data_IF_726854979281
#
_entry.id   IF_726854979281
#
_cell.length_a   1.000
_cell.length_b   1.000
_cell.length_c   1.000
_cell.angle_alpha   90.00
_cell.angle_beta   90.00
_cell.angle_gamma   90.00
#
_symmetry.space_group_name_H-M   'P 1'
#
loop_
_entity.id
_entity.type
_entity.pdbx_description
1 polymer ?
#
# COMPACT_ATOMS: atom_id res chain seq x y z
N UNK A 1 -10.53 8.73 27.23
CA UNK A 1 -9.35 8.32 27.25
C UNK A 1 -9.35 6.79 27.91
N UNK A 2 -8.51 6.30 27.01
CA UNK A 2 -8.53 4.48 27.44
C UNK A 2 -7.75 4.82 28.56
N UNK A 3 -7.75 3.45 29.41
CA UNK A 3 -6.88 3.47 30.90
C UNK A 3 -5.66 2.45 30.15
N UNK A 4 -4.65 3.06 30.56
CA UNK A 4 -3.81 2.48 29.69
C UNK A 4 -2.74 1.74 30.97
N UNK A 5 -2.93 2.07 32.12
CA UNK A 5 -2.68 1.02 33.42
C UNK A 5 -3.68 0.04 33.56
N UNK A 6 -4.72 0.40 33.65
CA UNK A 6 -6.27 -0.52 33.66
C UNK A 6 -5.51 -1.68 32.69
N UNK A 7 -5.05 -1.09 31.47
CA UNK A 7 -5.10 -1.98 29.84
C UNK A 7 -3.73 -3.06 30.22
N UNK A 8 -2.38 -2.22 30.88
CA UNK A 8 -1.47 -2.94 31.53
C UNK A 8 -1.42 -4.34 32.36
N UNK A 9 -2.69 -3.96 33.52
CA UNK A 9 -2.60 -4.96 34.08
C UNK A 9 -3.46 -5.63 34.06
N UNK A 10 -4.57 -5.79 32.73
CA UNK A 10 -5.16 -6.80 32.38
C UNK A 10 -4.46 -8.10 31.39
N UNK A 11 -3.60 -7.18 30.78
CA UNK A 11 -2.26 -7.69 29.96
C UNK A 11 -1.58 -8.92 30.95
N UNK A 12 -1.03 -8.12 31.94
CA UNK A 12 -0.05 -8.75 32.93
C UNK A 12 -1.14 -9.96 33.69
N UNK A 13 -1.60 -9.59 34.16
CA UNK A 13 -2.15 -10.75 34.74
C UNK A 13 -3.20 -11.88 34.00
N UNK A 14 -3.55 -11.75 32.50
CA UNK A 14 -3.73 -12.60 31.72
C UNK A 14 -2.98 -13.35 31.28
N UNK A 15 -1.76 -13.03 31.46
CA UNK A 15 -0.59 -13.80 31.17
C UNK A 15 0.01 -14.50 31.94
N UNK A 16 0.35 -13.79 33.06
CA UNK A 16 0.54 -14.87 34.46
C UNK A 16 -0.62 -15.75 34.44
N UNK A 17 -2.13 -16.18 34.29
CA UNK A 17 -3.08 -16.71 34.22
C UNK A 17 -2.88 -18.29 33.42
N UNK A 18 -2.64 -17.57 32.01
CA UNK A 18 -2.62 -18.46 31.19
C UNK A 18 -0.95 -19.30 31.44
N UNK A 19 0.09 -18.88 32.05
CA UNK A 19 1.42 -19.32 32.49
C UNK A 19 1.17 -20.53 33.72
N UNK A 20 0.45 -20.05 34.71
CA UNK A 20 -0.35 -20.46 35.81
C UNK A 20 -0.96 -21.92 35.48
N UNK A 21 -1.61 -22.01 34.08
CA UNK A 21 -3.00 -22.39 33.87
C UNK A 21 -2.02 -23.78 32.67
N UNK A 22 -1.65 -23.44 31.93
CA UNK A 22 -0.88 -24.21 30.71
C UNK A 22 0.94 -24.87 31.74
N UNK A 23 1.62 -24.12 32.23
CA UNK A 23 2.84 -24.86 32.63
C UNK A 23 2.28 -25.23 34.25
N UNK A 24 1.09 -25.39 35.27
CA UNK A 24 1.13 -25.44 36.44
C UNK A 24 1.97 -26.56 37.19
N UNK A 25 2.32 -26.96 38.38
CA UNK A 25 3.08 -28.28 38.68
C UNK A 25 2.74 -28.06 39.90
N UNK A 26 2.49 -29.27 40.92
CA UNK A 26 2.00 -29.92 41.81
C UNK A 26 2.64 -29.52 43.03
N UNK A 27 3.80 -28.62 42.90
CA UNK A 27 4.35 -28.19 44.06
C UNK A 27 4.07 -27.27 44.14
N UNK A 28 3.36 -26.62 45.59
CA UNK A 28 2.64 -25.41 45.94
C UNK A 28 3.77 -24.83 46.39
N UNK A 29 4.96 -24.56 47.10
CA UNK A 29 5.51 -24.02 47.17
C UNK A 29 6.59 -23.73 46.04
N UNK A 30 6.82 -24.33 45.07
CA UNK A 30 7.37 -23.61 44.05
C UNK A 30 6.54 -22.76 43.10
N UNK A 31 4.75 -22.86 43.22
CA UNK A 31 3.98 -22.28 42.57
C UNK A 31 4.09 -20.41 43.04
N UNK A 32 3.91 -20.95 44.66
CA UNK A 32 4.40 -19.14 45.41
C UNK A 32 5.46 -18.72 44.62
N UNK A 33 6.42 -19.44 44.36
CA UNK A 33 7.45 -18.58 44.15
C UNK A 33 7.87 -18.12 42.89
N UNK A 34 7.63 -18.73 42.01
CA UNK A 34 7.03 -18.74 40.33
C UNK A 34 6.18 -17.65 40.73
N UNK A 35 5.03 -17.35 40.98
CA UNK A 35 3.96 -16.24 41.11
C UNK A 35 4.48 -14.77 41.52
N UNK A 36 5.78 -14.89 42.50
CA UNK A 36 6.27 -14.15 42.87
C UNK A 36 7.39 -13.17 42.07
N UNK A 37 7.54 -14.15 41.20
CA UNK A 37 8.85 -13.89 40.12
C UNK A 37 8.30 -13.12 39.22
N UNK A 38 6.87 -14.03 38.69
CA UNK A 38 6.01 -13.28 37.81
C UNK A 38 5.66 -11.97 37.91
N UNK A 39 5.32 -11.43 38.77
CA UNK A 39 4.79 -9.97 39.34
C UNK A 39 6.14 -9.36 39.90
N UNK A 40 7.57 -9.99 39.50
CA UNK A 40 8.53 -9.10 40.30
C UNK A 40 8.74 -7.92 38.98
N UNK A 41 8.98 -6.56 38.45
CA UNK A 41 9.05 -5.70 37.62
C UNK A 41 10.55 -6.26 37.08
N UNK A 42 10.75 -6.30 35.46
CA UNK A 42 11.85 -6.65 34.78
C UNK A 42 11.82 -8.22 34.81
N UNK A 43 11.02 -9.39 34.98
CA UNK A 43 11.19 -10.50 35.06
C UNK A 43 10.34 -10.37 33.81
N UNK A 44 8.66 -10.71 34.44
CA UNK A 44 8.24 -11.12 32.96
C UNK A 44 7.49 -9.57 32.28
N UNK A 45 7.17 -8.46 32.94
CA UNK A 45 6.74 -6.98 32.40
C UNK A 45 7.77 -5.99 33.13
N UNK A 46 7.26 -4.89 32.45
CA UNK A 46 8.27 -3.93 33.15
C UNK A 46 6.89 -2.79 33.16
N UNK A 47 7.09 -2.18 34.58
CA UNK A 47 6.03 -1.17 35.22
C UNK A 47 6.03 0.14 33.93
N UNK A 48 4.88 0.32 33.50
CA UNK A 48 4.75 1.42 32.49
C UNK A 48 5.59 2.67 32.85
N UNK A 49 5.96 3.13 32.05
CA UNK A 49 6.84 4.38 32.24
C UNK A 49 6.24 5.75 31.44
N UNK A 50 5.54 7.06 32.02
CA UNK A 50 4.55 7.77 31.27
C UNK A 50 5.77 9.07 31.59
N UNK A 51 5.77 9.37 29.95
CA UNK A 51 6.51 10.53 29.41
C UNK A 51 5.81 11.70 28.80
N UNK A 52 5.20 12.86 29.07
CA UNK A 52 4.66 13.77 28.37
C UNK A 52 5.08 14.11 27.34
N UNK A 53 4.78 13.92 26.44
CA UNK A 53 5.47 14.50 25.16
C UNK A 53 4.45 15.77 24.70
N UNK A 54 6.09 16.77 24.63
CA UNK A 54 5.28 18.43 24.50
C UNK A 54 4.20 18.04 22.54
N UNK A 55 3.72 19.01 22.60
CA UNK A 55 3.11 18.73 20.89
C UNK A 55 4.02 19.21 19.91
N UNK A 56 3.69 19.04 19.13
CA UNK A 56 4.71 19.03 17.94
C UNK A 56 4.13 20.71 17.16
N UNK A 57 5.00 21.60 16.93
CA UNK A 57 4.63 22.93 16.56
C UNK A 57 3.83 23.24 15.48
N UNK A 58 2.39 23.47 15.32
CA UNK A 58 1.72 23.46 14.36
C UNK A 58 2.28 24.35 13.29
N UNK A 59 1.60 24.43 11.84
CA UNK A 59 1.95 25.41 11.11
C UNK A 59 1.00 26.46 10.68
N UNK A 60 -0.27 26.00 11.56
CA UNK A 60 -1.57 27.03 11.55
C UNK A 60 -1.93 26.30 10.19
N UNK A 61 -1.78 26.07 9.37
CA UNK A 61 -3.05 25.98 7.96
C UNK A 61 -3.33 24.32 7.81
N UNK A 62 -4.74 23.76 7.54
CA UNK A 62 -5.09 22.99 6.99
C UNK A 62 -4.29 22.42 5.74
N UNK A 63 -4.98 21.71 5.10
CA UNK A 63 -4.14 21.15 3.91
C UNK A 63 -5.24 21.73 2.64
N UNK A 64 -6.67 21.96 3.51
CA UNK A 64 -7.32 23.62 2.33
C UNK A 64 -6.69 24.55 2.56
N UNK A 65 -6.13 24.76 3.52
CA UNK A 65 -5.87 26.34 3.14
C UNK A 65 -4.26 26.40 2.47
N UNK A 66 -3.48 25.37 2.09
CA UNK A 66 -2.46 25.86 1.27
C UNK A 66 -2.43 26.41 0.43
N UNK A 67 -1.64 27.30 0.03
CA UNK A 67 -1.78 28.42 -1.03
C UNK A 67 -0.17 27.49 -2.41
N UNK A 68 -0.02 28.54 -3.33
CA UNK A 68 0.57 27.65 -4.28
C UNK A 68 2.19 27.84 -3.86
N UNK A 69 2.58 28.75 -2.81
CA UNK A 69 4.05 29.44 -2.62
C UNK A 69 4.01 28.25 -1.56
N UNK A 70 3.27 27.65 -0.83
CA UNK A 70 3.66 26.67 0.09
C UNK A 70 3.94 25.39 -0.75
N UNK A 71 3.13 25.05 -1.65
CA UNK A 71 3.43 23.67 -2.74
C UNK A 71 4.55 23.90 -2.78
N UNK A 72 5.56 25.08 -2.84
CA UNK A 72 7.06 25.78 -3.69
C UNK A 72 6.41 26.14 -5.11
N UNK A 73 5.01 26.61 -5.89
CA UNK A 73 5.22 27.21 -6.68
C UNK A 73 5.25 25.83 -8.01
N UNK A 74 5.03 24.55 -7.44
CA UNK A 74 5.38 23.43 -8.20
C UNK A 74 4.06 22.61 -9.20
N UNK A 75 3.03 22.98 -8.61
CA UNK A 75 1.44 22.22 -8.92
C UNK A 75 0.84 24.11 -9.76
N UNK A 76 0.00 23.80 -10.92
CA UNK A 76 -0.97 24.33 -11.40
C UNK A 76 -2.03 24.64 -10.15
N UNK A 77 -2.66 25.48 -10.12
CA UNK A 77 -3.96 25.71 -9.78
C UNK A 77 -4.96 24.56 -9.27
N UNK A 78 -4.99 23.87 -10.94
CA UNK A 78 -6.15 22.95 -10.82
C UNK A 78 -5.00 21.29 -9.69
N UNK A 79 -4.10 20.99 -10.20
CA UNK A 79 -3.46 20.37 -9.64
C UNK A 79 -3.17 20.34 -7.74
N UNK A 80 -3.18 21.25 -7.51
CA UNK A 80 -3.30 21.95 -6.45
C UNK A 80 -4.70 21.55 -5.95
N UNK A 81 -5.53 21.85 -6.09
CA UNK A 81 -6.98 21.53 -6.23
C UNK A 81 -7.29 19.99 -5.64
N UNK A 82 -6.74 19.04 -6.94
CA UNK A 82 -6.83 18.05 -7.42
C UNK A 82 -5.75 16.94 -5.66
N UNK A 83 -5.04 17.70 -5.69
CA UNK A 83 -4.43 17.16 -4.25
C UNK A 83 -4.83 17.28 -2.81
N UNK A 84 -5.42 18.99 -2.85
CA UNK A 84 -6.32 19.18 -1.84
C UNK A 84 -7.36 18.01 -1.60
N UNK A 85 -8.27 17.73 -2.80
CA UNK A 85 -9.46 17.08 -2.59
C UNK A 85 -8.98 15.64 -2.34
N UNK A 86 -8.29 15.20 -2.97
CA UNK A 86 -7.70 13.54 -2.71
C UNK A 86 -6.94 13.71 -1.17
N UNK A 87 -6.41 14.65 -0.58
CA UNK A 87 -5.85 14.11 0.90
C UNK A 87 -6.85 14.19 1.39
N UNK A 88 -7.92 15.19 1.64
CA UNK A 88 -8.95 15.34 1.93
C UNK A 88 -10.08 13.87 2.22
N UNK A 89 -9.87 12.88 1.16
CA UNK A 89 -11.00 11.56 0.80
C UNK A 89 -10.31 10.71 1.82
N UNK A 90 -8.93 10.78 2.37
CA UNK A 90 -8.51 9.39 3.34
C UNK A 90 -7.12 9.78 4.05
N UNK A 91 -6.34 10.18 3.16
CA UNK A 91 -4.83 10.82 3.74
C UNK A 91 -4.73 11.62 4.93
N UNK A 92 -5.45 12.58 5.23
CA UNK A 92 -5.27 13.28 5.69
C UNK A 92 -6.20 14.33 6.61
N UNK A 93 -7.20 14.39 8.42
CA UNK A 93 -8.54 14.92 8.25
C UNK A 93 -8.51 16.47 8.11
N UNK A 94 -9.68 16.91 6.93
CA UNK A 94 -9.29 17.71 6.58
C UNK A 94 -9.57 19.42 7.88
N UNK A 95 -10.01 18.84 8.85
CA UNK A 95 -10.28 19.78 9.71
C UNK A 95 -8.59 19.71 10.87
N UNK A 96 -7.48 18.74 10.70
CA UNK A 96 -6.48 18.79 11.17
C UNK A 96 -5.94 19.82 10.23
N UNK A 97 -4.74 20.70 11.61
CA UNK A 97 -3.83 21.43 11.23
C UNK A 97 -2.39 20.20 10.62
N UNK A 98 -1.33 20.88 10.24
CA UNK A 98 -0.11 20.59 9.71
C UNK A 98 0.53 20.40 10.90
N UNK A 99 1.55 19.89 11.38
CA UNK A 99 2.32 20.47 11.82
C UNK A 99 3.59 21.40 10.85
N UNK A 100 4.75 21.92 11.75
CA UNK A 100 5.25 22.46 10.74
C UNK A 100 6.15 22.08 9.84
N UNK A 101 6.74 20.57 10.25
CA UNK A 101 7.80 19.96 9.50
C UNK A 101 7.01 18.99 8.22
N UNK A 102 5.80 19.24 8.40
CA UNK A 102 4.95 18.37 7.40
C UNK A 102 4.88 19.84 5.95
N UNK A 103 4.55 20.60 6.53
CA UNK A 103 4.50 21.86 5.75
C UNK A 103 5.75 21.86 4.69
N UNK A 104 6.69 21.97 5.88
CA UNK A 104 8.37 22.34 5.40
C UNK A 104 8.47 21.12 4.47
N UNK A 105 8.24 19.90 4.85
CA UNK A 105 8.84 19.09 4.22
C UNK A 105 7.85 18.68 2.89
N UNK A 106 6.51 18.95 2.87
CA UNK A 106 5.96 19.43 1.26
C UNK A 106 6.33 20.65 0.53
N UNK A 107 6.84 21.58 0.98
CA UNK A 107 7.31 22.40 0.19
C UNK A 107 8.78 22.34 -0.58
N UNK A 108 9.61 21.83 0.20
CA UNK A 108 11.29 21.26 0.18
C UNK A 108 11.26 20.29 -0.88
N UNK A 109 10.20 19.39 -0.76
CA UNK A 109 10.17 18.24 -1.44
C UNK A 109 9.62 18.01 -3.12
N UNK A 110 8.78 19.47 -2.70
CA UNK A 110 7.95 19.61 -4.26
C UNK A 110 9.08 20.81 -5.11
N UNK A 111 10.19 21.55 -4.57
CA UNK A 111 10.89 22.13 -4.87
C UNK A 111 12.08 21.33 -5.89
N UNK A 112 12.03 19.91 -5.18
CA UNK A 112 13.13 18.92 -5.70
C UNK A 112 13.62 18.84 -4.74
N UNK A 113 14.15 19.01 -3.52
CA UNK A 113 14.95 18.78 -2.17
C UNK A 113 15.00 17.72 -1.91
N UNK A 114 16.22 17.27 -1.51
CA UNK A 114 16.28 15.70 -0.84
C UNK A 114 16.15 16.30 0.91
N UNK A 115 15.19 15.08 1.38
CA UNK A 115 14.79 16.01 3.31
C UNK A 115 14.84 15.03 4.14
N UNK A 116 15.46 14.94 5.25
CA UNK A 116 15.58 14.26 6.11
C UNK A 116 14.46 14.70 7.24
N UNK A 117 13.87 13.80 7.98
CA UNK A 117 12.81 13.87 8.92
C UNK A 117 13.73 13.40 10.26
N UNK A 118 14.19 14.05 11.47
CA UNK A 118 14.55 13.46 12.38
C UNK A 118 13.19 13.97 13.84
N UNK A 119 12.46 12.85 13.89
CA UNK A 119 11.29 13.07 14.77
C UNK A 119 10.65 11.72 15.30
N UNK A 120 10.48 12.11 16.62
CA UNK A 120 9.67 10.53 17.51
C UNK A 120 8.80 9.86 16.45
N UNK A 121 8.57 8.74 17.28
CA UNK A 121 6.95 8.38 16.90
C UNK A 121 6.19 8.66 17.33
N UNK A 122 4.76 8.57 16.16
CA UNK A 122 3.98 9.58 16.36
C UNK A 122 3.47 10.92 16.12
N UNK A 123 4.87 11.81 15.61
CA UNK A 123 4.98 12.94 15.07
C UNK A 123 4.23 13.08 13.79
N UNK A 124 3.45 12.28 13.24
CA UNK A 124 2.82 12.75 12.10
C UNK A 124 4.37 12.51 10.65
N UNK A 125 5.09 11.73 11.06
CA UNK A 125 6.02 11.09 9.83
C UNK A 125 5.83 10.60 8.74
N UNK A 126 4.43 10.01 8.70
CA UNK A 126 3.97 9.11 7.68
C UNK A 126 3.52 10.16 6.91
N UNK A 127 2.69 11.20 7.29
CA UNK A 127 1.72 12.27 6.32
C UNK A 127 2.86 13.31 5.67
N UNK A 128 3.99 13.49 6.39
CA UNK A 128 4.98 14.14 5.82
C UNK A 128 5.66 13.71 4.73
N UNK A 129 6.38 12.38 4.60
CA UNK A 129 6.62 11.73 2.88
C UNK A 129 5.12 11.70 2.10
N UNK A 130 3.65 11.50 2.50
CA UNK A 130 2.63 10.91 1.86
C UNK A 130 2.42 12.11 1.32
N UNK A 131 2.20 13.35 1.97
CA UNK A 131 1.90 14.60 0.94
C UNK A 131 2.71 15.01 0.13
N UNK A 132 3.80 15.64 -0.09
CA UNK A 132 4.13 15.16 -1.35
C UNK A 132 4.05 14.05 -2.31
N UNK A 133 4.25 13.03 -1.89
CA UNK A 133 3.95 11.85 -3.10
C UNK A 133 2.91 12.30 -3.58
N UNK A 134 1.69 12.91 -2.48
CA UNK A 134 0.04 12.59 -3.08
C UNK A 134 0.01 13.53 -3.93
N UNK A 135 1.07 15.26 -3.67
CA UNK A 135 0.83 16.08 -4.78
C UNK A 135 1.46 16.01 -5.98
N UNK A 136 2.47 15.18 -6.06
CA UNK A 136 3.38 14.54 -7.43
C UNK A 136 2.20 13.95 -8.32
N UNK A 137 1.58 12.51 -7.42
CA UNK A 137 0.70 11.73 -7.85
C UNK A 137 -0.76 12.63 -8.48
N UNK A 138 -0.64 13.83 -7.97
CA UNK A 138 -1.91 14.55 -8.54
C UNK A 138 -1.52 15.41 -9.68
N UNK A 139 -0.37 15.84 -10.16
CA UNK A 139 0.14 15.96 -11.33
C UNK A 139 -0.05 15.10 -12.75
N UNK A 140 0.16 13.63 -12.19
CA UNK A 140 -0.22 12.87 -13.08
C UNK A 140 -1.64 12.77 -13.60
N UNK A 141 -2.65 12.42 -12.35
CA UNK A 141 -3.84 11.88 -12.33
C UNK A 141 -4.87 12.80 -12.79
N UNK A 142 -4.40 14.49 -13.13
CA UNK A 142 -5.23 15.33 -13.96
C UNK A 142 -4.90 15.19 -15.58
N UNK A 143 -4.04 14.32 -15.83
CA UNK A 143 -3.84 14.53 -17.26
C UNK A 143 -3.70 12.61 -17.57
N UNK A 144 -4.15 11.74 -16.82
CA UNK A 144 -4.87 10.73 -17.12
C UNK A 144 -5.60 10.11 -18.11
N UNK A 145 -6.22 9.47 -19.34
CA UNK A 145 -7.08 9.01 -20.38
C UNK A 145 -8.29 8.62 -19.59
N UNK A 146 -8.99 8.00 -20.10
CA UNK A 146 -10.08 7.18 -19.84
C UNK A 146 -9.31 5.98 -20.36
N UNK A 147 -9.50 4.84 -18.79
CA UNK A 147 -9.28 3.66 -18.93
C UNK A 147 -10.32 2.66 -20.35
N UNK A 148 -10.18 1.92 -20.79
CA UNK A 148 -10.56 0.75 -21.69
C UNK A 148 -11.99 0.02 -20.68
N UNK A 149 -12.77 -0.36 -21.35
CA UNK A 149 -13.87 -1.17 -20.32
C UNK A 149 -12.90 -2.36 -19.88
N UNK A 150 -13.23 -2.57 -18.56
CA UNK A 150 -12.94 -3.87 -17.49
C UNK A 150 -13.37 -4.76 -18.50
N UNK A 151 -12.66 -6.24 -18.75
CA UNK A 151 -13.51 -7.66 -18.87
C UNK A 151 -14.38 -7.84 -17.90
N UNK A 152 -15.57 -8.21 -18.16
CA UNK A 152 -15.90 -8.59 -17.27
C UNK A 152 -15.67 -10.16 -15.98
N UNK A 153 -14.61 -10.06 -16.18
CA UNK A 153 -14.03 -11.66 -15.48
C UNK A 153 -12.62 -11.20 -14.90
N UNK A 154 -12.36 -9.78 -14.66
CA UNK A 154 -11.33 -9.66 -14.27
C UNK A 154 -11.57 -9.75 -12.55
N UNK A 155 -12.72 -9.14 -11.68
CA UNK A 155 -12.31 -8.92 -11.04
C UNK A 155 -13.19 -10.29 -9.84
N UNK A 156 -13.42 -11.53 -10.76
CA UNK A 156 -13.94 -12.68 -10.55
C UNK A 156 -13.37 -14.24 -11.13
N UNK A 157 -12.39 -14.08 -11.64
CA UNK A 157 -11.73 -14.75 -12.28
C UNK A 157 -11.06 -15.95 -11.22
N UNK A 158 -11.07 -15.94 -9.94
CA UNK A 158 -10.99 -16.67 -8.74
C UNK A 158 -11.45 -17.86 -8.38
N UNK A 159 -13.08 -17.01 -8.82
CA UNK A 159 -14.25 -17.74 -8.10
C UNK A 159 -14.20 -19.53 -9.01
N UNK A 160 -14.97 -20.26 -8.35
CA UNK A 160 -15.35 -21.12 -9.07
C UNK A 160 -16.33 -21.05 -10.33
N UNK A 161 -15.44 -22.46 -11.50
CA UNK A 161 -15.50 -22.43 -12.69
C UNK A 161 -17.17 -22.45 -12.92
N UNK A 162 -18.05 -23.23 -11.76
CA UNK A 162 -19.44 -23.24 -12.35
C UNK A 162 -20.24 -21.68 -11.58
N UNK A 163 -19.35 -20.83 -11.35
CA UNK A 163 -19.44 -19.45 -11.07
C UNK A 163 -19.39 -18.64 -12.45
N UNK A 164 -18.22 -17.57 -11.75
CA UNK A 164 -17.30 -17.00 -12.36
C UNK A 164 -16.11 -17.01 -12.69
N UNK A 165 -15.42 -18.15 -12.41
CA UNK A 165 -14.17 -17.84 -12.15
C UNK A 165 -13.78 -18.97 -13.71
N UNK A 166 -12.49 -18.92 -13.60
CA UNK A 166 -11.79 -19.04 -14.78
C UNK A 166 -10.91 -20.46 -14.74
N UNK A 167 -10.19 -20.71 -15.68
CA UNK A 167 -9.72 -22.32 -15.54
C UNK A 167 -7.81 -21.79 -15.88
N UNK A 168 -7.19 -22.87 -15.25
CA UNK A 168 -5.69 -22.69 -15.67
C UNK A 168 -5.05 -21.76 -16.90
N UNK A 169 -5.79 -22.70 -18.09
CA UNK A 169 -5.96 -22.22 -19.08
C UNK A 169 -6.39 -20.88 -19.54
N UNK A 170 -7.26 -20.47 -19.44
CA UNK A 170 -7.50 -19.38 -19.46
C UNK A 170 -7.46 -17.82 -18.53
N UNK A 171 -6.71 -18.19 -17.74
CA UNK A 171 -5.80 -17.40 -16.19
C UNK A 171 -4.04 -16.98 -16.77
N UNK A 172 -3.59 -18.33 -17.93
CA UNK A 172 -2.06 -18.12 -18.36
C UNK A 172 -2.12 -17.50 -19.57
N UNK A 173 -1.08 -17.02 -19.91
CA UNK A 173 -0.90 -17.23 -21.38
C UNK A 173 -0.24 -18.51 -21.84
N UNK A 174 -0.03 -19.69 -22.66
CA UNK A 174 0.29 -20.56 -22.89
C UNK A 174 1.71 -20.21 -23.70
N UNK A 175 1.61 -18.78 -24.00
CA UNK A 175 2.99 -18.63 -25.24
C UNK A 175 4.32 -18.37 -23.89
N UNK A 176 3.74 -17.20 -23.31
CA UNK A 176 4.93 -16.65 -22.62
C UNK A 176 4.63 -16.40 -21.10
N UNK A 177 4.03 -17.36 -20.50
CA UNK A 177 3.46 -18.47 -19.17
C UNK A 177 3.16 -16.88 -18.23
N UNK A 178 2.32 -15.86 -18.91
CA UNK A 178 1.94 -14.50 -17.76
C UNK A 178 0.71 -15.02 -17.59
N UNK A 179 0.12 -14.03 -16.58
CA UNK A 179 -1.68 -13.79 -17.05
C UNK A 179 -1.85 -13.50 -17.98
N UNK A 180 -3.02 -13.86 -18.49
CA UNK A 180 -3.93 -13.36 -19.36
C UNK A 180 -4.54 -11.96 -19.69
N UNK A 181 -4.67 -11.56 -20.10
CA UNK A 181 -5.09 -9.99 -20.75
C UNK A 181 -6.93 -10.22 -19.94
N UNK A 182 -7.48 -11.41 -19.80
CA UNK A 182 -8.68 -11.33 -19.09
C UNK A 182 -8.63 -11.08 -17.47
N UNK A 183 -7.52 -11.44 -17.08
CA UNK A 183 -7.40 -11.45 -15.49
C UNK A 183 -6.21 -10.66 -14.42
N UNK A 184 -5.47 -10.00 -15.73
CA UNK A 184 -4.71 -8.40 -15.31
C UNK A 184 -5.58 -7.32 -14.91
N UNK A 185 -5.24 -6.69 -13.34
CA UNK A 185 -5.55 -6.22 -12.54
C UNK A 185 -5.95 -4.90 -13.32
N UNK A 186 -4.79 -4.44 -14.26
CA UNK A 186 -4.32 -3.01 -14.91
C UNK A 186 -4.61 -3.29 -16.33
N UNK A 187 -4.63 -4.19 -16.99
CA UNK A 187 -4.83 -4.05 -18.60
C UNK A 187 -5.50 -3.26 -19.37
N UNK A 188 -6.81 -2.81 -18.67
CA UNK A 188 -7.80 -1.84 -18.83
C UNK A 188 -7.21 -0.33 -19.10
N UNK A 189 -6.12 0.05 -18.65
CA UNK A 189 -5.19 1.18 -18.13
C UNK A 189 -4.34 1.24 -19.89
N UNK A 190 -4.88 2.43 -19.68
CA UNK A 190 -3.63 3.72 -21.61
C UNK A 190 -2.87 3.83 -20.51
N UNK A 191 -2.69 4.25 -19.70
CA UNK A 191 -1.46 4.81 -19.36
C UNK A 191 -0.30 4.44 -18.83
N UNK A 192 1.07 4.32 -19.11
CA UNK A 192 2.19 3.65 -19.06
C UNK A 192 2.28 2.76 -17.22
N UNK A 193 2.37 1.70 -17.13
CA UNK A 193 2.64 1.22 -15.62
C UNK A 193 4.31 1.35 -15.31
N UNK A 194 4.76 1.87 -14.11
CA UNK A 194 5.82 2.13 -13.34
C UNK A 194 5.64 2.54 -11.79
N UNK A 195 6.72 2.30 -11.24
CA UNK A 195 6.59 2.88 -9.88
C UNK A 195 7.34 4.44 -9.82
N UNK A 196 5.98 4.64 -9.49
CA UNK A 196 6.37 6.65 -9.01
C UNK A 196 6.61 6.73 -7.63
N UNK A 197 6.92 5.98 -7.06
CA UNK A 197 7.19 5.72 -5.60
C UNK A 197 7.54 4.25 -4.86
N UNK A 198 8.70 4.41 -4.13
CA UNK A 198 9.29 3.53 -3.72
C UNK A 198 9.25 3.65 -1.71
N UNK A 199 8.53 2.91 -1.20
CA UNK A 199 8.61 2.85 -0.16
C UNK A 199 9.32 1.79 0.80
N UNK A 200 10.18 1.86 0.99
CA UNK A 200 11.11 0.97 1.89
C UNK A 200 10.81 0.96 3.08
N UNK A 201 10.84 -0.23 4.15
CA UNK A 201 10.28 -0.44 5.82
C UNK A 201 11.61 -1.25 5.76
N UNK A 202 12.25 -1.53 7.14
CA UNK A 202 13.33 -2.23 7.37
C UNK A 202 12.97 -3.32 7.85
N UNK A 203 11.36 -3.65 8.33
CA UNK A 203 10.46 -4.71 8.85
C UNK A 203 8.91 -5.40 7.98
N UNK A 204 8.38 -6.25 7.94
CA UNK A 204 7.23 -6.48 7.43
C UNK A 204 6.22 -5.81 8.17
N UNK A 205 6.05 -5.74 9.69
CA UNK A 205 5.25 -5.52 10.72
C UNK A 205 4.50 -3.98 9.89
N UNK A 206 6.41 -2.81 9.73
CA UNK A 206 5.97 -2.18 9.42
C UNK A 206 4.85 -1.97 7.93
N UNK A 207 5.52 -2.24 6.78
CA UNK A 207 5.00 -2.81 5.47
C UNK A 207 3.17 -2.69 5.69
N UNK A 208 2.73 -3.76 7.19
CA UNK A 208 1.35 -4.25 7.06
C UNK A 208 0.68 -3.12 7.34
N UNK A 209 1.15 -2.31 8.76
CA UNK A 209 0.81 -1.08 9.54
C UNK A 209 0.16 -0.15 8.41
N UNK A 210 1.07 0.39 7.04
CA UNK A 210 1.50 1.31 6.07
C UNK A 210 0.13 0.66 5.11
N UNK A 211 -0.35 -0.70 4.50
CA UNK A 211 -0.76 -0.59 3.74
C UNK A 211 -2.43 -0.77 4.49
N UNK A 212 -2.59 -1.04 5.69
CA UNK A 212 -4.04 -0.27 5.84
C UNK A 212 -4.00 1.15 5.50
N UNK A 213 -3.30 2.35 5.91
CA UNK A 213 -3.48 3.54 5.90
C UNK A 213 -3.26 3.68 4.44
N UNK A 214 -2.29 3.26 3.41
CA UNK A 214 -2.74 3.38 2.52
C UNK A 214 -3.88 3.20 1.78
N UNK A 215 -4.43 1.79 1.98
CA UNK A 215 -6.15 1.43 1.89
C UNK A 215 -6.79 1.77 2.19
N UNK A 216 -6.88 3.23 3.12
CA UNK A 216 -7.69 4.07 3.69
C UNK A 216 -7.65 5.72 2.76
N UNK A 217 -6.38 5.55 2.44
CA UNK A 217 -6.32 7.31 1.46
C UNK A 217 -6.06 6.56 -0.09
N UNK A 218 -6.57 5.49 -0.12
CA UNK A 218 -6.49 5.28 -1.65
C UNK A 218 -7.04 4.73 -2.08
N UNK A 219 -8.20 3.70 -1.10
CA UNK A 219 -8.99 2.54 -1.72
C UNK A 219 -10.33 2.46 -0.52
N UNK A 220 -10.48 3.59 0.20
CA UNK A 220 -11.60 3.63 1.00
C UNK A 220 -13.04 4.49 0.14
N UNK A 221 -14.09 3.76 0.84
CA UNK A 221 -15.22 4.55 -0.59
C UNK A 221 -15.70 5.60 -0.91
N UNK A 222 -15.10 6.73 0.01
CA UNK A 222 -15.33 8.03 -0.33
C UNK A 222 -13.52 8.05 -1.53
N UNK A 223 -13.09 7.77 -1.33
CA UNK A 223 -11.89 7.68 -2.28
C UNK A 223 -11.98 7.24 -3.30
N UNK A 224 -12.63 6.16 -3.78
CA UNK A 224 -12.76 5.46 -4.88
C UNK A 224 -14.42 6.45 -5.46
N UNK A 225 -15.03 6.73 -4.53
CA UNK A 225 -16.48 7.48 -5.41
C UNK A 225 -15.50 9.33 -5.69
N UNK A 226 -14.57 9.53 -5.14
CA UNK A 226 -14.02 10.73 -5.75
C UNK A 226 -12.81 10.61 -6.85
N UNK A 227 -12.20 9.71 -7.03
CA UNK A 227 -11.73 9.00 -8.21
C UNK A 227 -12.45 8.48 -9.12
N UNK A 228 -13.15 7.84 -9.09
CA UNK A 228 -14.50 8.18 -9.92
C UNK A 228 -15.30 9.44 -10.70
N UNK A 229 -15.45 10.33 -10.10
CA UNK A 229 -16.05 11.54 -10.21
C UNK A 229 -15.20 12.08 -11.04
N UNK A 230 -13.46 12.52 -10.23
CA UNK A 230 -12.61 13.73 -11.13
C UNK A 230 -11.64 12.99 -11.55
N UNK A 231 -11.43 11.84 -11.72
CA UNK A 231 -10.10 11.34 -12.31
C UNK A 231 -10.39 10.25 -13.81
N UNK A 232 -11.68 10.22 -14.73
CA UNK A 232 -12.22 9.58 -15.18
C UNK A 232 -12.16 8.14 -15.24
N UNK A 233 -12.27 7.97 -14.04
CA UNK A 233 -12.31 6.45 -13.43
C UNK A 233 -10.96 5.68 -13.46
N UNK A 234 -9.98 6.29 -13.07
CA UNK A 234 -8.59 6.18 -13.18
C UNK A 234 -8.61 5.74 -11.39
N UNK A 235 -7.63 5.17 -11.07
CA UNK A 235 -7.32 4.60 -10.12
C UNK A 235 -5.73 4.65 -9.38
N UNK A 236 -5.14 5.04 -7.93
CA UNK A 236 -3.82 5.31 -8.06
C UNK A 236 -3.48 3.79 -7.51
N UNK A 237 -2.88 3.28 -8.18
CA UNK A 237 -2.60 1.24 -8.15
C UNK A 237 -1.19 1.44 -6.49
N UNK A 238 -1.34 0.80 -5.79
CA UNK A 238 -0.40 0.36 -4.60
C UNK A 238 0.11 -0.79 -4.48
N UNK A 239 1.25 -1.88 -4.07
CA UNK A 239 1.35 -2.92 -3.85
C UNK A 239 2.49 -3.14 -2.57
N UNK A 240 2.32 -4.01 -1.84
CA UNK A 240 2.79 -4.86 -1.42
C UNK A 240 3.80 -5.65 -2.00
N UNK A 241 5.58 -5.80 -2.13
CA UNK A 241 6.19 -6.72 -2.46
C UNK A 241 7.23 -6.92 -1.71
N UNK A 242 6.32 -8.47 -0.97
CA UNK A 242 7.45 -8.97 -0.15
C UNK A 242 6.93 -10.66 0.00
N UNK A 243 7.39 -11.27 1.18
CA UNK A 243 7.31 -12.58 1.26
C UNK A 243 5.62 -12.73 1.54
N UNK A 244 4.71 -11.99 2.20
CA UNK A 244 2.82 -12.66 2.04
C UNK A 244 2.66 -12.09 0.81
N UNK A 245 3.30 -11.08 -0.55
CA UNK A 245 2.67 -11.18 -1.47
C UNK A 245 2.39 -12.18 -2.42
N UNK A 246 0.63 -12.77 -2.50
CA UNK A 246 0.99 -13.84 -3.34
C UNK A 246 0.77 -13.85 -4.95
N UNK A 247 1.52 -14.59 -5.37
CA UNK A 247 1.98 -16.02 -4.87
C UNK A 247 3.43 -15.72 -5.33
N UNK A 248 4.46 -16.60 -4.98
CA UNK A 248 5.88 -16.59 -4.82
C UNK A 248 5.97 -18.03 -6.26
N UNK A 249 7.03 -17.73 -6.94
CA UNK A 249 7.39 -18.41 -8.15
C UNK A 249 7.47 -17.86 -9.57
N UNK A 250 6.72 -18.97 -10.45
CA UNK A 250 6.85 -18.63 -11.79
C UNK A 250 5.42 -19.49 -12.04
N UNK A 251 4.90 -19.04 -12.97
CA UNK A 251 3.62 -19.44 -14.06
C UNK A 251 3.84 -20.88 -15.37
N UNK A 252 5.28 -20.69 -15.22
CA UNK A 252 6.14 -21.54 -16.14
C UNK A 252 6.74 -22.95 -15.80
N UNK A 253 5.96 -23.90 -15.71
CA UNK A 253 7.20 -25.30 -15.21
C UNK A 253 7.54 -26.02 -16.21
N UNK A 254 8.86 -26.70 -16.23
CA UNK A 254 9.59 -27.01 -16.84
C UNK A 254 8.98 -28.86 -16.32
N UNK A 255 8.97 -29.72 -17.12
CA UNK A 255 8.29 -31.07 -16.76
C UNK A 255 10.20 -31.96 -16.98
N UNK A 256 9.69 -33.28 -16.74
CA UNK A 256 10.93 -34.29 -16.88
C UNK A 256 11.27 -33.97 -18.03
N UNK A 257 10.44 -34.27 -19.15
CA UNK A 257 10.78 -34.77 -20.72
C UNK A 257 11.63 -32.94 -20.91
N UNK A 258 11.66 -32.35 -20.83
CA UNK A 258 12.13 -31.12 -20.46
C UNK A 258 10.89 -30.17 -21.23
N UNK A 259 9.78 -30.58 -21.92
CA UNK A 259 8.39 -29.76 -22.54
C UNK A 259 7.81 -28.86 -21.25
N UNK A 260 7.91 -27.68 -21.34
CA UNK A 260 7.20 -26.22 -21.03
C UNK A 260 5.85 -26.25 -21.07
N UNK A 261 5.07 -25.98 -19.72
CA UNK A 261 3.70 -26.47 -19.35
C UNK A 261 3.58 -25.23 -18.39
N UNK A 262 1.63 -24.95 -18.34
CA UNK A 262 1.37 -23.90 -17.76
C UNK A 262 1.33 -24.72 -16.23
N UNK A 263 2.04 -24.36 -15.15
CA UNK A 263 2.12 -24.53 -13.83
C UNK A 263 0.61 -24.61 -12.75
N UNK A 264 -0.03 -25.33 -13.28
CA UNK A 264 -1.11 -25.90 -12.76
C UNK A 264 -1.54 -25.77 -11.04
N UNK A 265 -0.46 -26.18 -10.45
CA UNK A 265 -0.44 -26.01 -9.15
C UNK A 265 -0.30 -24.65 -8.95
N UNK A 266 0.43 -23.73 -9.36
CA UNK A 266 0.83 -22.37 -9.05
C UNK A 266 -0.49 -21.58 -9.18
N UNK A 267 -1.05 -21.45 -10.36
CA UNK A 267 -2.17 -20.89 -10.71
C UNK A 267 -3.33 -21.28 -9.53
N UNK A 268 -3.80 -22.83 -9.21
CA UNK A 268 -4.86 -23.18 -8.23
C UNK A 268 -4.24 -22.48 -6.81
N UNK A 269 -3.23 -22.12 -6.02
CA UNK A 269 -2.68 -22.10 -5.17
C UNK A 269 -3.01 -20.47 -4.87
N UNK A 270 -2.62 -19.72 -6.50
CA UNK A 270 -2.91 -18.40 -6.57
C UNK A 270 -4.79 -17.96 -6.69
N UNK A 271 -5.13 -18.86 -7.13
CA UNK A 271 -7.13 -18.77 -7.19
C UNK A 271 -7.62 -18.82 -5.40
N UNK A 272 -7.19 -20.49 -4.64
CA UNK A 272 -7.51 -20.19 -3.25
C UNK A 272 -6.98 -18.88 -2.83
N UNK A 273 -5.75 -18.09 -2.20
CA UNK A 273 -5.46 -16.83 -1.81
C UNK A 273 -6.12 -16.07 -1.88
N UNK A 274 -6.48 -15.91 -3.30
CA UNK A 274 -7.39 -14.77 -3.73
C UNK A 274 -8.86 -14.79 -3.21
N UNK A 275 -9.47 -15.94 -3.57
CA UNK A 275 -10.61 -16.26 -2.82
C UNK A 275 -10.88 -16.07 -1.22
N UNK A 276 -9.36 -16.66 -0.77
CA UNK A 276 -10.18 -16.27 1.01
C UNK A 276 -9.62 -14.87 1.48
N UNK A 277 -9.33 -13.72 0.34
CA UNK A 277 -8.94 -12.50 0.92
C UNK A 277 -10.21 -11.81 0.22
N UNK A 278 -10.94 -12.68 -0.74
CA UNK A 278 -12.25 -11.85 -1.30
C UNK A 278 -13.43 -12.06 0.15
N UNK A 279 -13.24 -13.80 0.47
CA UNK A 279 -14.08 -14.12 1.86
C UNK A 279 -14.29 -13.18 2.97
N UNK A 280 -12.63 -12.95 3.51
CA UNK A 280 -12.17 -12.59 4.71
C UNK A 280 -12.67 -10.64 4.48
N UNK A 281 -12.82 -10.22 2.83
CA UNK A 281 -13.34 -8.93 2.85
C UNK A 281 -15.38 -8.71 2.97
N UNK A 282 -15.60 -9.59 2.46
CA UNK A 282 -16.81 -9.74 2.38
C UNK A 282 -17.46 -10.24 4.01
N UNK A 283 -16.98 -10.62 4.78
CA UNK A 283 -16.92 -10.86 6.46
C UNK A 283 -16.85 -9.95 7.13
N UNK A 284 -15.77 -9.08 6.42
CA UNK A 284 -15.86 -7.84 7.36
C UNK A 284 -16.73 -6.80 7.08
N UNK A 285 -17.26 -6.57 5.66
CA UNK A 285 -18.08 -6.16 5.24
C UNK A 285 -20.56 -6.02 6.00
N UNK A 286 -20.10 -7.62 6.05
CA UNK A 286 -21.40 -8.59 6.56
C UNK A 286 -21.23 -8.27 8.27
N UNK A 287 -19.89 -7.93 8.95
CA UNK A 287 -19.73 -7.69 10.30
C UNK A 287 -20.61 -6.09 10.57
N UNK A 288 -19.69 -5.05 9.66
CA UNK A 288 -19.88 -3.88 10.13
C UNK A 288 -21.48 -3.82 9.69
N UNK A 289 -22.49 -4.10 8.75
CA UNK A 289 -23.71 -4.04 8.31
C UNK A 289 -24.20 -4.64 9.94
N UNK A 290 -23.90 -6.08 10.41
CA UNK A 290 -24.55 -6.74 10.97
C UNK A 290 -24.81 -5.86 12.27
N UNK A 291 -23.59 -5.01 12.97
CA UNK A 291 -23.26 -4.21 14.14
C UNK A 291 -23.58 -2.65 13.66
N UNK A 292 -24.08 -2.51 12.85
CA UNK A 292 -24.36 -1.25 12.56
C UNK A 292 -23.03 -0.21 12.44
N UNK A 293 -22.37 -0.43 12.35
CA UNK A 293 -20.82 0.54 12.31
C UNK A 293 -20.84 1.57 11.63
N UNK A 294 -20.60 2.84 12.15
CA UNK A 294 -20.62 3.32 11.03
C UNK A 294 -19.47 4.89 11.10
N UNK A 295 -19.28 5.57 10.34
CA UNK A 295 -18.02 6.51 10.25
C UNK A 295 -16.83 6.10 10.56
N UNK A 296 -15.94 6.50 11.34
CA UNK A 296 -14.53 6.39 11.37
C UNK A 296 -14.34 4.93 11.64
N UNK A 297 -14.94 4.15 12.45
CA UNK A 297 -14.71 2.72 13.13
C UNK A 297 -15.29 1.73 11.41
N UNK A 298 -15.66 1.95 10.60
CA UNK A 298 -16.46 1.24 9.74
C UNK A 298 -15.03 1.31 8.71
N UNK A 299 -14.60 2.22 8.26
CA UNK A 299 -13.49 2.40 7.68
C UNK A 299 -12.36 1.86 8.07
N UNK A 300 -11.45 2.23 9.44
CA UNK A 300 -10.55 1.39 10.37
C UNK A 300 -10.77 -0.03 9.78
N UNK A 301 -11.89 -0.73 9.91
CA UNK A 301 -12.37 -1.78 9.88
C UNK A 301 -11.90 -2.52 8.62
N UNK A 302 -12.36 -2.10 7.62
CA UNK A 302 -12.25 -2.11 6.28
C UNK A 302 -10.79 -2.26 5.52
N UNK A 303 -10.14 -1.11 6.25
CA UNK A 303 -8.76 -1.08 5.77
C UNK A 303 -7.90 -2.07 6.07
N UNK A 304 -7.90 -2.71 7.49
CA UNK A 304 -6.74 -4.37 7.65
C UNK A 304 -7.53 -5.17 6.40
N UNK A 305 -8.06 -5.29 5.20
CA UNK A 305 -8.35 -6.03 4.96
C UNK A 305 -8.67 -5.48 3.30
N UNK A 306 -7.72 -6.47 2.11
CA UNK A 306 -7.37 -5.78 1.12
C UNK A 306 -8.71 -6.13 0.08
N UNK A 307 -9.21 -5.39 -0.86
CA UNK A 307 -10.59 -5.79 -1.50
C UNK A 307 -9.99 -5.84 -2.36
N UNK A 308 -10.63 -7.35 -3.70
CA UNK A 308 -9.94 -7.74 -4.88
C UNK A 308 -10.68 -6.77 -6.06
N UNK A 309 -11.23 -6.43 -5.91
CA UNK A 309 -12.08 -5.10 -6.76
C UNK A 309 -10.92 -3.96 -7.14
N UNK A 310 -10.29 -3.67 -5.55
CA UNK A 310 -9.76 -1.86 -5.27
C UNK A 310 -8.42 -2.02 -5.79
N UNK A 311 -7.51 -0.92 -5.38
CA UNK A 311 -6.54 -0.12 -6.15
C UNK A 311 -5.52 -1.12 -5.25
N UNK A 312 -5.55 -1.53 -4.46
CA UNK A 312 -4.34 -2.68 -3.77
C UNK A 312 -4.15 -3.53 -5.10
N UNK A 313 -3.00 -3.81 -5.57
CA UNK A 313 -2.17 -5.00 -6.29
C UNK A 313 -2.58 -6.38 -5.72
N UNK A 314 -3.19 -7.12 -6.38
CA UNK A 314 -3.46 -8.46 -6.12
C UNK A 314 -2.15 -9.60 -6.05
N UNK A 315 -1.57 -9.91 -6.68
CA UNK A 315 -0.77 -10.63 -6.86
C UNK A 315 0.95 -10.43 -7.28
N UNK A 316 1.88 -11.19 -7.23
CA UNK A 316 3.26 -10.68 -7.77
C UNK A 316 3.39 -10.75 -9.31
N UNK A 317 2.76 -11.58 -10.02
CA UNK A 317 2.25 -12.14 -11.01
C UNK A 317 1.81 -10.14 -12.21
N UNK A 318 0.29 -9.19 -11.35
CA UNK A 318 0.19 -8.33 -11.65
C UNK A 318 1.16 -7.55 -11.59
N UNK A 319 1.94 -7.88 -10.37
CA UNK A 319 3.17 -6.01 -10.41
C UNK A 319 4.41 -6.53 -11.18
N UNK A 320 4.77 -7.65 -11.64
CA UNK A 320 5.49 -8.15 -12.76
C UNK A 320 5.17 -7.02 -14.32
N UNK A 321 4.11 -7.57 -14.30
CA UNK A 321 3.10 -7.28 -15.93
C UNK A 321 2.68 -5.78 -15.66
N UNK A 322 2.20 -4.78 -14.52
CA UNK A 322 1.85 -3.66 -14.26
C UNK A 322 2.18 -3.28 -13.35
N UNK A 323 3.63 -2.35 -12.73
CA UNK A 323 4.00 -1.91 -11.72
C UNK A 323 3.44 -0.91 -10.70
N UNK A 324 2.99 -1.35 -9.99
CA UNK A 324 2.29 -0.15 -8.81
C UNK A 324 2.43 1.29 -9.37
N UNK A 325 1.89 2.08 -8.80
CA UNK A 325 1.95 3.44 -8.81
C UNK A 325 2.57 3.45 -7.46
N UNK A 326 2.57 3.05 -6.97
CA UNK A 326 3.22 3.29 -5.23
C UNK A 326 3.52 1.84 -4.62
N UNK A 327 5.10 1.88 -4.80
CA UNK A 327 5.59 -0.23 -4.18
C UNK A 327 6.17 0.19 -3.13
N UNK A 328 5.54 -1.13 -2.27
CA UNK A 328 6.07 -0.87 -0.59
C UNK A 328 7.25 -2.28 -0.33
N UNK A 329 7.98 -2.06 -0.21
CA UNK A 329 8.91 -3.31 -0.03
C UNK A 329 9.73 -3.37 1.47
N UNK A 330 10.99 -4.47 1.62
CA UNK A 330 12.06 -3.69 2.42
C UNK A 330 13.12 -3.80 1.51
N UNK A 331 14.22 -3.55 2.14
CA UNK A 331 15.62 -3.84 1.64
C UNK A 331 16.08 -5.48 1.31
N UNK A 332 16.03 -6.75 1.81
CA UNK A 332 15.96 -8.13 1.58
C UNK A 332 15.36 -7.78 0.55
N UNK A 333 14.18 -7.68 -0.03
CA UNK A 333 13.17 -8.16 -1.30
C UNK A 333 13.70 -7.26 -2.04
N UNK A 334 13.60 -6.08 -1.79
CA UNK A 334 14.74 -4.97 -3.38
C UNK A 334 15.32 -5.86 -3.59
N UNK A 335 16.61 -5.98 -2.66
CA UNK A 335 17.98 -6.84 -3.43
C UNK A 335 17.59 -7.66 -4.09
N UNK A 336 16.87 -8.85 -3.69
CA UNK A 336 16.42 -10.17 -4.56
C UNK A 336 15.64 -9.47 -5.80
N UNK A 337 14.72 -8.46 -5.89
CA UNK A 337 14.17 -8.31 -7.22
C UNK A 337 15.01 -7.76 -8.15
N UNK A 338 16.18 -6.83 -7.49
CA UNK A 338 17.48 -6.30 -8.71
C UNK A 338 18.18 -7.13 -9.04
N UNK A 339 17.77 -8.74 -8.54
CA UNK A 339 18.67 -9.86 -9.12
C UNK A 339 17.84 -10.98 -9.94
N UNK A 340 16.56 -10.59 -9.94
CA UNK A 340 15.58 -12.05 -10.53
C UNK A 340 15.15 -10.97 -11.77
N UNK A 341 15.25 -11.92 -12.88
CA UNK A 341 15.08 -11.70 -14.59
C UNK A 341 13.32 -11.82 -14.20
N UNK A 342 12.39 -12.47 -13.32
CA UNK A 342 11.07 -12.65 -13.25
C UNK A 342 11.01 -10.86 -12.82
N UNK A 343 11.34 -10.05 -12.17
CA UNK A 343 11.48 -9.00 -11.39
C UNK A 343 11.46 -8.19 -12.75
N UNK A 344 12.42 -8.05 -13.48
CA UNK A 344 13.30 -7.49 -14.34
C UNK A 344 12.09 -6.24 -14.80
N UNK A 345 10.42 -7.07 -15.40
CA UNK A 345 9.88 -5.89 -16.18
C UNK A 345 8.88 -4.59 -15.29
N UNK A 346 9.57 -4.79 -14.06
CA UNK A 346 8.93 -3.74 -12.64
C UNK A 346 9.81 -2.25 -13.15
N UNK A 347 11.32 -2.86 -12.86
CA UNK A 347 12.52 -1.77 -13.54
C UNK A 347 12.67 -1.28 -14.81
N UNK A 348 12.19 -2.10 -15.84
CA UNK A 348 12.05 -1.71 -17.32
C UNK A 348 10.78 -0.93 -17.60
N UNK A 349 9.69 -1.10 -17.02
CA UNK A 349 8.85 0.17 -17.19
C UNK A 349 8.48 0.87 -16.44
N UNK A 350 9.29 0.95 -15.58
CA UNK A 350 9.83 2.07 -14.85
C UNK A 350 10.64 3.36 -15.24
N UNK A 351 11.57 2.35 -15.50
CA UNK A 351 12.86 3.23 -16.97
C UNK A 351 12.21 3.89 -17.66
N UNK A 352 11.28 3.36 -18.60
CA UNK A 352 10.74 3.62 -19.69
C UNK A 352 9.64 4.97 -19.31
N UNK A 353 9.16 4.67 -18.08
CA UNK A 353 8.12 6.20 -17.56
C UNK A 353 8.87 7.27 -17.61
N UNK A 354 10.40 7.24 -16.63
CA UNK A 354 10.87 7.57 -15.99
C UNK A 354 12.16 9.00 -17.39
N UNK A 355 11.89 8.07 -18.72
CA UNK A 355 12.37 8.61 -19.71
C UNK A 355 11.51 9.40 -20.76
N UNK A 356 10.40 9.51 -20.26
CA UNK A 356 9.18 9.62 -21.16
C UNK A 356 9.13 9.11 -22.17
N UNK A 357 9.57 8.34 -22.53
CA UNK A 357 9.69 7.07 -23.95
C UNK A 357 8.61 6.93 -24.57
N UNK A 358 7.23 6.87 -23.59
CA UNK A 358 6.24 6.28 -23.84
C UNK A 358 5.08 7.88 -23.89
N UNK A 359 5.64 8.84 -24.11
CA UNK A 359 4.93 9.92 -24.49
C UNK A 359 5.02 9.94 -26.23
N UNK A 360 4.30 10.62 -27.04
CA UNK A 360 4.87 10.61 -28.40
C UNK A 360 5.21 12.32 -28.08
N UNK A 361 6.21 12.61 -29.13
CA UNK A 361 7.03 13.86 -29.03
C UNK A 361 6.13 14.63 -28.90
N UNK A 362 6.08 15.82 -28.03
CA UNK A 362 5.66 16.80 -27.79
C UNK A 362 6.52 17.65 -28.21
N UNK A 363 6.42 18.82 -29.04
CA UNK A 363 7.25 19.24 -29.97
C UNK A 363 8.12 20.25 -28.97
N UNK A 364 8.29 20.57 -27.56
CA UNK A 364 9.46 20.63 -26.51
C UNK A 364 10.55 19.74 -26.91
N UNK A 365 10.21 18.42 -26.98
CA UNK A 365 11.60 17.66 -27.05
C UNK A 365 12.63 18.22 -28.06
N UNK A 366 12.32 18.68 -28.82
CA UNK A 366 12.78 19.34 -30.19
C UNK A 366 13.70 20.38 -29.80
N UNK A 367 13.25 21.30 -28.87
CA UNK A 367 14.07 22.36 -28.03
C UNK A 367 15.42 21.96 -27.35
N UNK A 368 14.95 20.75 -26.84
CA UNK A 368 16.17 19.86 -25.57
C UNK A 368 16.97 19.46 -26.63
N UNK A 369 16.97 18.73 -27.75
CA UNK A 369 17.64 17.89 -28.45
C UNK A 369 18.52 18.53 -28.92
N UNK A 370 18.14 19.81 -29.62
CA UNK A 370 19.11 21.35 -30.14
C UNK A 370 19.92 22.14 -29.64
N UNK A 371 19.60 22.01 -27.91
CA UNK A 371 20.51 22.46 -26.88
C UNK A 371 22.00 21.28 -26.76
N UNK A 372 21.92 20.67 -27.14
CA UNK A 372 23.28 19.40 -26.75
C UNK A 372 24.02 19.58 -28.16
N UNK A 373 24.03 20.45 -29.27
CA UNK A 373 25.59 19.94 -30.35
C UNK A 373 26.17 20.72 -29.21
N UNK A 374 27.67 19.69 -28.67
CA UNK A 374 28.56 20.29 -28.92
C UNK A 374 29.17 20.85 -29.72
N UNK A 375 30.00 21.64 -29.72
CA UNK A 375 31.11 22.60 -30.42
C UNK A 375 32.17 22.17 -30.01
N UNK A 376 33.07 21.96 -31.16
CA UNK A 376 34.43 21.28 -31.20
C UNK A 376 35.16 20.61 -29.61
#
# INVERSE_FOLDING_TARGET
>A
MKDPIGSFEIIKENFIRYVETAFGTKFEGLEKERYALLNYDKVLYRKPWIEPLPDYISSNKRVQDLTLDDLGNALSEAEANTFKELVATGLFPSFAKLHSHQAEMLKETLQGNNCIITSGTGSGKTEAFLLPLFAQLSKELANWETPNAKPATVNTWWESATERGLTPSQIVNPTNFTLSNAVRQRQHEKRPAGVRALILYPMNALVEDQMSRLRKALDSDDTRNWLTANTNGNSIFFGRYNGSSPIAGELRKVKDDGTVAVNTKKVNQLKERLKQVDVDATKVAEYIQQNNITGSEAKDLKSFFQRLDGSEMRCRFDMQLAPPDIMITNYSMLSIMLMRTVDSGIFEQTKNWLACEDLLPSKEKQKKKQGFSFSH
#
